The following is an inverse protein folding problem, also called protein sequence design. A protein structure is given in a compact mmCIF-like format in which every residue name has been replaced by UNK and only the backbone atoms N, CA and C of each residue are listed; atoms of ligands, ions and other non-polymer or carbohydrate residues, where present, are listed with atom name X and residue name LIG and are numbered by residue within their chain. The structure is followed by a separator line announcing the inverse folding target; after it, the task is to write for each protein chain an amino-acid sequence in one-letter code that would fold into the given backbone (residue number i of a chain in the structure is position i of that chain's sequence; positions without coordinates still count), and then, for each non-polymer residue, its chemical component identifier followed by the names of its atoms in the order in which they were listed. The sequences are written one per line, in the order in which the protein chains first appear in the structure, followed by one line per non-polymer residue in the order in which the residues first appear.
data_IF_848479629092
#
_entry.id   IF_848479629092
#
_cell.length_a   1.000
_cell.length_b   1.000
_cell.length_c   1.000
_cell.angle_alpha   90.00
_cell.angle_beta   90.00
_cell.angle_gamma   90.00
#
_symmetry.space_group_name_H-M   'P 1'
#
loop_
_entity.id
_entity.type
_entity.pdbx_description
1 polymer ?
#
# COMPACT_ATOMS: atom_id res chain seq x y z
N UNK A 1 14.79 2.04 -23.87
CA UNK A 1 14.62 1.83 -22.29
C UNK A 1 13.82 2.17 -21.52
N UNK A 2 13.04 2.36 -21.26
CA UNK A 2 11.91 2.98 -20.12
C UNK A 2 11.84 2.34 -18.80
N UNK A 3 12.59 2.68 -18.01
CA UNK A 3 12.94 2.31 -16.66
C UNK A 3 11.94 2.95 -15.74
N UNK A 4 11.59 2.15 -14.27
CA UNK A 4 11.12 2.96 -13.07
C UNK A 4 11.68 2.28 -12.10
N UNK A 5 12.70 3.60 -11.67
CA UNK A 5 13.80 3.52 -10.83
C UNK A 5 13.30 4.05 -9.28
N UNK A 6 13.01 2.93 -8.41
CA UNK A 6 13.08 3.26 -6.86
C UNK A 6 14.76 3.28 -6.23
N UNK A 7 14.87 4.95 -5.72
CA UNK A 7 15.97 5.17 -4.93
C UNK A 7 15.84 5.24 -3.25
N UNK A 8 15.47 3.77 -2.64
CA UNK A 8 15.42 3.80 -1.36
C UNK A 8 16.44 3.36 -0.78
N UNK A 9 17.54 4.48 -0.64
CA UNK A 9 18.90 4.12 0.68
C UNK A 9 18.38 3.46 1.85
N UNK A 10 17.31 4.06 2.48
CA UNK A 10 17.04 3.75 3.46
C UNK A 10 15.75 2.72 3.88
N UNK A 11 15.34 1.73 2.78
CA UNK A 11 13.76 1.45 2.20
C UNK A 11 13.01 2.29 1.80
N UNK A 12 11.92 1.78 2.12
CA UNK A 12 10.15 2.05 1.38
C UNK A 12 8.88 1.81 2.24
N UNK A 13 8.35 2.19 2.81
CA UNK A 13 7.39 1.36 3.61
C UNK A 13 6.21 1.10 2.34
N UNK A 14 5.34 0.44 2.56
CA UNK A 14 4.17 0.43 1.86
C UNK A 14 3.77 1.03 1.46
N UNK A 15 2.68 1.88 2.30
CA UNK A 15 1.81 3.10 1.91
C UNK A 15 2.61 4.40 1.27
N UNK A 16 4.25 4.21 1.34
CA UNK A 16 4.77 5.20 0.47
C UNK A 16 5.13 5.01 -0.88
N UNK A 17 4.91 3.18 -1.27
CA UNK A 17 4.68 3.06 -2.65
C UNK A 17 3.51 3.18 -2.98
N UNK A 18 2.39 2.88 -2.80
CA UNK A 18 1.22 3.11 -2.63
C UNK A 18 0.76 4.39 -3.01
N UNK A 19 1.76 5.60 -2.44
CA UNK A 19 1.34 6.65 -2.55
C UNK A 19 2.33 7.47 -3.97
N UNK A 20 3.52 6.88 -4.00
CA UNK A 20 3.81 6.97 -5.34
C UNK A 20 3.14 6.19 -6.59
N UNK A 21 2.98 4.94 -6.87
CA UNK A 21 2.00 4.58 -7.61
C UNK A 21 0.49 5.30 -7.85
N UNK A 22 -0.02 6.30 -7.04
CA UNK A 22 -1.14 6.92 -7.83
C UNK A 22 -0.49 8.36 -7.91
N UNK A 23 0.67 8.99 -7.50
CA UNK A 23 1.40 10.13 -8.53
C UNK A 23 1.65 9.67 -9.37
N UNK A 24 1.96 8.59 -9.99
CA UNK A 24 2.34 7.97 -10.94
C UNK A 24 1.20 7.71 -12.27
N UNK A 25 -0.02 8.22 -11.69
CA UNK A 25 -1.19 8.15 -12.56
C UNK A 25 -1.98 6.68 -12.37
N UNK A 26 -1.71 5.52 -11.57
CA UNK A 26 -2.93 4.77 -10.98
C UNK A 26 -3.64 4.85 -9.99
N UNK A 27 -5.09 4.33 -10.25
CA UNK A 27 -5.93 4.67 -9.74
C UNK A 27 -6.30 4.48 -8.13
N UNK A 28 -6.80 5.12 -7.65
CA UNK A 28 -6.87 4.53 -6.19
C UNK A 28 -8.09 3.12 -6.28
N UNK A 29 -9.12 3.21 -6.99
CA UNK A 29 -10.18 2.44 -6.85
C UNK A 29 -9.75 1.02 -7.26
N UNK A 30 -8.43 1.13 -8.13
CA UNK A 30 -7.56 0.08 -8.87
C UNK A 30 -6.59 -1.01 -7.72
N UNK A 31 -6.00 -0.06 -6.72
CA UNK A 31 -5.39 -0.46 -5.73
C UNK A 31 -6.53 -1.11 -4.65
N UNK A 32 -7.40 -0.05 -4.44
CA UNK A 32 -8.21 -0.80 -3.46
C UNK A 32 -8.84 -2.37 -3.66
N UNK A 33 -8.94 -2.54 -5.47
CA UNK A 33 -10.04 -3.45 -5.39
C UNK A 33 -8.80 -4.92 -5.62
N UNK A 34 -7.08 -4.64 -5.78
CA UNK A 34 -6.61 -5.30 -6.22
C UNK A 34 -5.93 -6.06 -4.67
N UNK A 35 -5.64 -4.68 -3.70
CA UNK A 35 -5.63 -5.03 -2.35
C UNK A 35 -6.28 -5.92 -1.58
N UNK A 36 -8.32 -5.78 -1.86
CA UNK A 36 -9.21 -6.38 -1.43
C UNK A 36 -8.87 -7.81 -1.69
N UNK A 37 -8.00 -8.75 -2.86
CA UNK A 37 -8.00 -10.33 -3.09
C UNK A 37 -6.74 -10.82 -2.38
N UNK A 38 -6.46 -9.75 -0.93
CA UNK A 38 -5.97 -10.47 -0.07
C UNK A 38 -6.86 -11.34 1.22
N UNK A 39 -7.95 -11.17 0.51
CA UNK A 39 -9.48 -11.20 1.65
C UNK A 39 -8.93 -11.12 3.02
N UNK A 40 -8.00 -9.91 3.42
CA UNK A 40 -7.92 -9.40 4.90
C UNK A 40 -9.28 -8.66 4.63
N UNK A 41 -10.32 -8.75 5.99
CA UNK A 41 -11.06 -8.02 6.41
C UNK A 41 -10.75 -6.99 7.79
N UNK A 42 -11.34 -5.60 7.64
CA UNK A 42 -10.87 -5.24 8.83
C UNK A 42 -10.25 -3.64 8.36
N UNK A 43 -9.79 -3.38 6.97
CA UNK A 43 -9.23 -1.96 6.53
C UNK A 43 -9.48 -1.38 5.77
N UNK A 44 -8.98 -0.36 5.23
CA UNK A 44 -9.54 0.75 4.32
C UNK A 44 -8.41 1.65 3.91
N UNK A 45 -8.41 1.60 2.66
CA UNK A 45 -7.52 2.76 2.03
C UNK A 45 -8.18 3.97 1.57
N UNK A 46 -6.89 5.09 2.25
CA UNK A 46 -7.28 6.59 2.24
C UNK A 46 -5.80 7.17 1.64
N UNK A 47 -6.40 7.86 0.18
CA UNK A 47 -5.11 9.16 -0.40
C UNK A 47 -5.36 10.14 -0.10
N UNK A 48 -4.85 11.30 -0.07
CA UNK A 48 -4.75 12.15 0.06
C UNK A 48 -3.60 13.25 -0.22
N UNK A 49 -4.02 14.26 -1.04
CA UNK A 49 -2.75 15.28 -1.00
C UNK A 49 -1.69 15.68 -0.12
N UNK A 50 -0.57 15.49 0.66
CA UNK A 50 -0.23 16.02 1.53
C UNK A 50 1.07 16.85 0.85
N UNK A 51 1.70 17.88 2.07
CA UNK A 51 2.64 18.65 2.07
C UNK A 51 3.67 18.50 2.81
N UNK A 52 4.21 18.09 3.02
CA UNK A 52 5.44 18.46 4.72
C UNK A 52 7.16 18.91 3.97
N UNK A 53 7.56 20.10 4.78
CA UNK A 53 8.89 20.85 4.49
C UNK A 53 8.70 21.46 2.92
N UNK A 54 7.46 21.32 2.28
CA UNK A 54 7.59 21.64 1.02
C UNK A 54 7.51 20.68 -0.23
N UNK A 55 7.55 19.96 0.66
CA UNK A 55 7.67 18.47 -0.46
C UNK A 55 6.40 17.74 -0.29
N UNK A 56 5.40 17.77 -1.55
CA UNK A 56 4.61 17.52 -2.09
C UNK A 56 4.37 15.92 -2.70
N UNK A 57 3.07 15.27 -2.36
CA UNK A 57 2.68 13.88 -3.01
C UNK A 57 1.43 13.28 -2.36
N UNK A 58 1.28 12.14 -2.47
CA UNK A 58 0.29 11.80 -2.10
C UNK A 58 0.54 10.39 -1.12
N UNK A 59 -0.09 10.95 0.42
CA UNK A 59 -0.44 10.58 1.27
C UNK A 59 -1.01 9.51 1.75
N UNK A 60 -0.99 7.92 1.27
CA UNK A 60 -1.60 6.83 1.46
C UNK A 60 -1.62 6.66 3.07
N UNK A 61 -2.78 6.14 3.41
CA UNK A 61 -2.97 5.63 5.00
C UNK A 61 -3.78 3.98 4.71
N UNK A 62 -3.26 3.55 5.66
CA UNK A 62 -4.24 2.31 5.66
C UNK A 62 -4.87 1.95 6.97
N UNK A 63 -6.05 2.48 7.06
CA UNK A 63 -6.80 2.65 8.34
C UNK A 63 -7.54 1.53 9.03
N UNK A 64 -7.10 0.51 9.93
CA UNK A 64 -7.54 -0.37 10.37
C UNK A 64 -8.92 -0.72 11.20
N UNK A 65 -9.94 -0.19 10.45
CA UNK A 65 -11.84 -0.68 10.98
C UNK A 65 -12.24 -1.15 11.72
N UNK A 66 -11.61 -2.69 12.22
CA UNK A 66 -11.95 -3.20 13.97
C UNK A 66 -10.51 -3.47 14.27
N UNK A 67 -11.12 -3.37 15.50
CA UNK A 67 -9.57 -3.84 16.21
C UNK A 67 -9.32 -5.01 16.67
N UNK A 68 -8.40 -5.44 15.71
CA UNK A 68 -7.70 -7.06 15.61
C UNK A 68 -6.43 -7.24 15.95
N UNK A 69 -6.19 -7.84 17.40
CA UNK A 69 -4.57 -8.09 17.37
C UNK A 69 -4.09 -9.66 17.02
N UNK A 70 -4.32 -9.44 15.40
CA UNK A 70 -3.24 -10.30 14.84
C UNK A 70 -1.74 -9.95 14.72
N UNK A 71 -1.45 -10.82 16.18
CA UNK A 71 -0.06 -11.10 15.73
C UNK A 71 0.32 -11.71 14.51
N UNK A 72 1.19 -11.68 13.28
CA UNK A 72 1.63 -11.97 12.11
C UNK A 72 3.59 -12.22 12.31
N UNK A 73 3.48 -13.72 11.81
CA UNK A 73 5.10 -13.46 11.25
C UNK A 73 5.00 -13.61 9.94
N UNK A 74 6.09 -13.56 9.68
CA UNK A 74 6.72 -13.46 7.96
C UNK A 74 6.00 -14.29 7.82
N UNK A 75 6.04 -15.86 7.64
CA UNK A 75 5.55 -16.92 7.24
C UNK A 75 3.72 -16.98 6.72
N UNK A 76 3.22 -16.17 8.09
CA UNK A 76 1.85 -16.04 7.62
C UNK A 76 1.57 -14.93 7.17
N UNK A 77 2.23 -13.95 6.94
CA UNK A 77 2.06 -12.56 5.67
C UNK A 77 2.15 -13.76 4.04
N UNK A 78 3.21 -14.48 4.19
CA UNK A 78 3.72 -14.90 2.55
C UNK A 78 2.28 -15.97 2.34
N UNK A 79 2.06 -16.53 3.45
CA UNK A 79 0.78 -17.31 3.29
C UNK A 79 -0.59 -16.52 2.52
N UNK A 80 -0.94 -15.20 3.03
CA UNK A 80 -1.89 -14.44 2.85
C UNK A 80 -1.45 -14.23 1.61
N UNK A 81 -0.14 -13.54 1.12
CA UNK A 81 0.36 -12.99 -0.38
C UNK A 81 0.33 -14.42 -1.47
N UNK A 82 0.56 -15.08 -1.28
CA UNK A 82 0.92 -16.81 -2.10
C UNK A 82 -0.49 -17.50 -2.12
N UNK A 83 -1.84 -17.14 -1.35
CA UNK A 83 -3.06 -17.75 -1.32
C UNK A 83 -4.19 -16.88 -1.62
N UNK A 84 -3.73 -15.43 -2.08
CA UNK A 84 -4.59 -14.76 -2.57
C UNK A 84 -4.76 -14.42 -4.20
N UNK A 85 -5.51 -13.92 -4.74
CA UNK A 85 -5.75 -13.06 -6.80
C UNK A 85 -4.48 -12.25 -6.76
N UNK A 86 -4.30 -11.26 -6.02
CA UNK A 86 -3.22 -10.03 -5.74
C UNK A 86 -2.50 -10.70 -7.00
N UNK A 87 -2.52 -9.44 -7.98
CA UNK A 87 -1.95 -9.50 -8.97
C UNK A 87 -0.21 -9.00 -9.13
#
# INVERSE_FOLDING_TARGET
MKVLYYDCFSGISGDMNLGAMIDLGIDLSFLRSELGKLNLRGWELYAEKAQRHGITGTLVTVKQTVHEHAHRHLSDIEKIIHGSSLA
#
